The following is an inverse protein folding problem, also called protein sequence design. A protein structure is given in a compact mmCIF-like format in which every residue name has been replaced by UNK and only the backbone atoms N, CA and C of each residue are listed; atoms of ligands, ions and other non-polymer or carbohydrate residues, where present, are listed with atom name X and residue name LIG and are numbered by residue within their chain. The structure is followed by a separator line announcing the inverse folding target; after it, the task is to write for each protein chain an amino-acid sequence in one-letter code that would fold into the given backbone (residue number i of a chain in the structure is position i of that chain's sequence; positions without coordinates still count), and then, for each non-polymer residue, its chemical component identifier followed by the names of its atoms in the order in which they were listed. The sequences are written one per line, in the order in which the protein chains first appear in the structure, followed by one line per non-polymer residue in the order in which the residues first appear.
data_IF_982449160666
#
_entry.id   IF_982449160666
#
_cell.length_a   1.000
_cell.length_b   1.000
_cell.length_c   1.000
_cell.angle_alpha   90.00
_cell.angle_beta   90.00
_cell.angle_gamma   90.00
#
_symmetry.space_group_name_H-M   'P 1'
#
loop_
_entity.id
_entity.type
_entity.pdbx_description
1 polymer ?
#
# COMPACT_ATOMS: atom_id res chain seq x y z
N UNK A 1 20.15 26.84 9.66
CA UNK A 1 18.86 26.26 8.69
C UNK A 1 18.20 25.32 9.41
N UNK A 2 17.27 25.06 9.29
CA UNK A 2 16.78 23.66 9.74
C UNK A 2 16.77 23.03 8.56
N UNK A 3 17.16 22.10 7.90
CA UNK A 3 17.49 20.82 6.98
C UNK A 3 16.43 21.02 6.18
N UNK A 4 15.96 20.57 4.85
CA UNK A 4 15.02 20.39 4.09
C UNK A 4 14.97 18.90 3.82
N UNK A 5 15.70 18.33 3.60
CA UNK A 5 15.92 16.91 3.76
C UNK A 5 17.19 16.28 4.54
N UNK A 6 16.20 15.61 5.12
CA UNK A 6 16.19 14.17 6.02
C UNK A 6 16.72 13.35 6.18
N UNK A 7 17.92 12.86 5.93
CA UNK A 7 18.09 11.52 5.78
C UNK A 7 19.24 10.95 7.03
N UNK A 8 18.57 9.59 7.34
CA UNK A 8 19.27 8.91 7.93
C UNK A 8 20.54 7.98 7.51
N UNK A 9 21.82 8.12 8.04
CA UNK A 9 22.66 7.15 7.94
C UNK A 9 22.55 5.92 7.79
N UNK A 10 23.01 5.07 7.01
CA UNK A 10 22.01 3.55 6.65
C UNK A 10 22.95 2.66 7.93
N UNK A 11 23.47 3.43 8.79
CA UNK A 11 23.75 1.84 10.10
C UNK A 11 22.65 2.11 11.34
N UNK A 12 21.65 3.45 10.75
CA UNK A 12 20.06 3.72 11.57
C UNK A 12 19.19 3.10 10.52
N UNK A 13 19.45 2.17 9.63
CA UNK A 13 18.07 1.43 9.44
C UNK A 13 17.91 0.48 10.12
N UNK A 14 16.61 0.67 10.43
CA UNK A 14 15.73 -0.48 11.62
C UNK A 14 16.15 -1.70 11.48
N UNK A 15 16.44 -2.15 12.57
CA UNK A 15 16.73 -3.81 12.37
C UNK A 15 15.66 -5.05 12.55
N UNK A 16 14.36 -4.01 13.15
CA UNK A 16 13.55 -4.64 13.15
C UNK A 16 11.83 -3.96 12.63
N UNK A 17 10.84 -4.95 12.12
CA UNK A 17 9.66 -4.07 12.27
C UNK A 17 8.82 -3.94 13.18
N UNK A 18 7.66 -3.25 13.11
CA UNK A 18 6.87 -3.20 14.39
C UNK A 18 5.65 -3.62 13.99
N UNK A 19 5.08 -4.30 15.07
CA UNK A 19 4.07 -4.78 14.61
C UNK A 19 2.92 -4.43 15.76
N UNK A 20 1.79 -3.98 15.47
CA UNK A 20 1.05 -3.49 16.24
C UNK A 20 0.05 -4.28 17.16
N UNK A 21 -0.21 -5.75 16.53
CA UNK A 21 -0.97 -6.63 17.33
C UNK A 21 -1.17 -6.47 19.07
N UNK A 22 -0.01 -6.72 19.25
CA UNK A 22 0.29 -6.69 21.04
C UNK A 22 -0.48 -5.21 21.54
N UNK A 23 -0.05 -4.05 20.62
CA UNK A 23 -0.59 -2.82 21.49
C UNK A 23 -2.15 -2.16 21.16
N UNK A 24 -2.60 -3.49 20.09
CA UNK A 24 -3.86 -2.93 19.88
C UNK A 24 -4.65 -2.62 21.32
N UNK A 25 -5.63 -1.57 21.54
CA UNK A 25 -6.75 -1.33 22.81
C UNK A 25 -7.21 -2.98 23.02
N UNK A 26 -7.81 -3.65 21.86
CA UNK A 26 -8.89 -4.63 22.17
C UNK A 26 -7.99 -6.43 21.10
N UNK A 27 -8.60 -6.95 21.11
CA UNK A 27 -7.74 -8.14 20.34
C UNK A 27 -8.17 -8.19 19.00
N UNK A 28 -7.15 -8.13 17.59
CA UNK A 28 -7.82 -8.37 16.27
C UNK A 28 -9.14 -9.09 16.27
N UNK A 29 -10.42 -8.94 15.68
CA UNK A 29 -10.99 -10.32 15.35
C UNK A 29 -10.46 -11.20 14.17
N UNK A 30 -10.43 -12.89 14.86
CA UNK A 30 -9.64 -13.38 14.01
C UNK A 30 -10.57 -13.55 12.27
N UNK A 31 -9.94 -14.26 11.41
CA UNK A 31 -10.42 -14.79 10.24
C UNK A 31 -11.62 -15.55 10.98
N UNK A 32 -12.35 -15.68 10.02
CA UNK A 32 -13.68 -16.65 10.12
C UNK A 32 -13.34 -17.81 9.02
N UNK A 33 -13.94 -19.37 8.92
CA UNK A 33 -13.93 -20.22 8.19
C UNK A 33 -15.55 -19.90 7.32
N UNK A 34 -15.84 -19.83 6.35
CA UNK A 34 -16.73 -19.58 5.54
C UNK A 34 -17.50 -21.28 6.03
N UNK A 35 -19.46 -21.02 6.24
CA UNK A 35 -20.15 -21.99 6.65
C UNK A 35 -20.08 -23.34 5.99
N UNK A 36 -19.58 -23.00 4.86
CA UNK A 36 -19.33 -24.38 3.81
C UNK A 36 -18.30 -24.54 3.01
N UNK A 37 -17.86 -25.93 2.64
CA UNK A 37 -16.92 -26.04 1.42
C UNK A 37 -15.65 -26.17 2.86
N UNK A 38 -14.05 -26.49 1.84
CA UNK A 38 -13.01 -26.49 2.38
C UNK A 38 -12.90 -25.36 3.43
N UNK A 39 -11.66 -25.69 4.46
CA UNK A 39 -10.69 -24.71 5.02
C UNK A 39 -9.73 -23.79 4.14
N UNK A 40 -10.26 -22.80 4.72
CA UNK A 40 -9.41 -21.69 3.72
C UNK A 40 -8.41 -21.51 4.57
N UNK A 41 -7.93 -21.52 5.76
CA UNK A 41 -6.77 -20.92 6.40
C UNK A 41 -5.86 -22.33 6.27
N UNK A 42 -6.47 -23.66 6.29
CA UNK A 42 -5.41 -24.57 5.37
C UNK A 42 -5.54 -24.81 3.88
N UNK A 43 -5.94 -23.79 3.03
CA UNK A 43 -5.60 -23.51 1.90
C UNK A 43 -4.90 -22.65 1.68
N UNK A 44 -4.67 -21.22 2.14
CA UNK A 44 -3.40 -20.74 2.52
C UNK A 44 -2.33 -20.94 2.81
N UNK A 45 -2.32 -21.95 4.24
CA UNK A 45 -1.30 -22.66 4.55
C UNK A 45 -0.27 -23.39 3.12
N UNK A 46 -0.91 -24.00 2.47
CA UNK A 46 -0.42 -24.59 1.73
C UNK A 46 0.19 -23.74 0.27
N UNK A 47 -0.42 -22.18 0.08
CA UNK A 47 -0.06 -21.21 -1.08
C UNK A 47 0.75 -20.18 -0.37
N UNK A 48 1.04 -19.71 0.90
CA UNK A 48 1.69 -18.42 1.16
C UNK A 48 2.78 -18.95 2.05
N UNK A 49 3.81 -18.09 1.85
CA UNK A 49 5.49 -18.74 2.37
C UNK A 49 4.82 -18.89 4.01
N UNK A 50 5.55 -20.02 4.33
CA UNK A 50 5.18 -20.37 5.86
C UNK A 50 6.07 -19.07 6.71
N UNK A 51 6.98 -18.76 7.02
CA UNK A 51 7.12 -16.96 7.81
C UNK A 51 6.40 -16.20 8.00
N UNK A 52 5.82 -15.92 5.99
CA UNK A 52 4.86 -14.53 6.40
C UNK A 52 3.85 -15.33 6.66
N UNK A 53 3.25 -16.40 6.76
CA UNK A 53 2.17 -17.01 7.43
C UNK A 53 1.83 -16.69 9.10
N UNK A 54 3.79 -17.19 9.57
CA UNK A 54 3.92 -17.21 10.60
C UNK A 54 3.57 -15.63 11.40
N UNK A 55 3.95 -14.52 10.65
CA UNK A 55 4.30 -12.89 10.91
C UNK A 55 3.13 -12.72 10.32
N UNK A 56 2.18 -12.99 10.18
CA UNK A 56 0.35 -12.86 9.49
C UNK A 56 -0.06 -12.73 10.93
N UNK A 57 0.11 -14.02 11.92
CA UNK A 57 -0.71 -14.38 13.15
C UNK A 57 0.60 -13.89 14.27
N UNK A 58 1.45 -13.08 14.41
CA UNK A 58 2.81 -12.95 15.42
C UNK A 58 1.96 -12.16 16.38
N UNK A 59 2.45 -12.59 17.70
CA UNK A 59 2.22 -11.67 18.60
C UNK A 59 3.66 -10.87 19.40
N UNK A 60 4.25 -10.98 18.62
CA UNK A 60 5.36 -10.24 19.16
C UNK A 60 5.38 -9.10 18.35
N UNK A 61 5.60 -7.29 19.38
CA UNK A 61 5.78 -6.48 18.81
C UNK A 61 6.71 -6.21 17.97
N UNK A 62 8.13 -6.69 17.79
CA UNK A 62 8.85 -6.63 17.36
C UNK A 62 9.52 -7.51 16.10
N UNK A 63 9.84 -8.16 15.34
CA UNK A 63 10.25 -8.72 14.65
C UNK A 63 11.53 -8.41 13.67
N UNK A 64 12.23 -9.27 14.29
CA UNK A 64 13.65 -8.66 13.99
C UNK A 64 13.49 -9.44 11.88
N UNK A 65 14.33 -7.97 11.21
CA UNK A 65 14.87 -8.14 10.28
C UNK A 65 16.08 -8.70 9.87
N UNK A 66 15.83 -9.68 8.97
CA UNK A 66 17.60 -10.49 8.63
C UNK A 66 18.56 -9.50 8.23
N UNK A 67 19.71 -9.58 8.39
CA UNK A 67 21.27 -8.96 7.80
C UNK A 67 20.11 -8.76 6.46
N UNK A 68 20.34 -10.21 5.72
CA UNK A 68 20.33 -9.84 4.16
C UNK A 68 19.81 -9.70 3.76
N UNK A 69 18.43 -9.48 4.76
CA UNK A 69 17.10 -8.53 3.74
C UNK A 69 17.44 -7.23 4.19
N UNK A 70 18.34 -6.81 5.17
CA UNK A 70 18.16 -5.49 5.58
C UNK A 70 19.32 -4.75 3.85
N UNK A 71 20.19 -6.02 3.92
CA UNK A 71 21.73 -5.66 2.66
C UNK A 71 20.43 -5.35 2.03
N UNK A 72 19.39 -6.02 0.87
CA UNK A 72 18.18 -5.79 -0.03
C UNK A 72 17.88 -4.42 0.52
N UNK A 73 17.40 -3.93 1.64
CA UNK A 73 17.05 -3.01 1.62
C UNK A 73 17.49 -1.53 1.44
N UNK A 74 18.96 -2.02 1.58
CA UNK A 74 20.11 -0.69 1.32
C UNK A 74 20.39 -0.37 0.36
N UNK A 75 20.20 -1.74 -1.19
CA UNK A 75 20.54 -1.70 -2.77
C UNK A 75 19.01 -1.11 -2.97
N UNK A 76 18.24 -1.81 -2.73
CA UNK A 76 16.87 -0.83 -3.04
C UNK A 76 16.78 0.72 -2.36
N UNK A 77 17.76 1.62 -1.96
CA UNK A 77 18.06 2.54 -1.47
C UNK A 77 17.44 3.19 -0.19
N UNK A 78 16.99 2.44 0.76
CA UNK A 78 16.90 2.93 2.57
C UNK A 78 18.44 3.07 2.56
N UNK A 79 17.90 3.84 3.96
CA UNK A 79 16.81 4.92 4.36
C UNK A 79 16.56 5.89 3.53
N UNK A 80 15.02 5.54 3.23
CA UNK A 80 14.66 7.18 2.43
C UNK A 80 14.37 8.28 3.17
N UNK A 81 14.58 9.45 2.64
CA UNK A 81 14.69 10.75 3.27
C UNK A 81 13.20 11.31 3.39
N UNK A 82 13.07 12.10 4.51
CA UNK A 82 11.97 12.97 4.96
C UNK A 82 12.26 14.56 4.74
N UNK A 83 11.10 15.04 3.66
CA UNK A 83 11.99 16.70 2.97
C UNK A 83 10.76 17.22 3.64
N UNK A 84 10.89 18.59 3.77
CA UNK A 84 9.76 19.60 4.94
C UNK A 84 10.01 20.82 2.56
N UNK A 85 8.80 20.88 2.74
CA UNK A 85 7.83 21.38 1.46
C UNK A 85 7.81 22.93 1.86
N UNK A 86 8.85 23.76 1.84
CA UNK A 86 9.12 25.22 1.87
C UNK A 86 8.26 26.09 0.91
N UNK A 87 8.52 25.74 -0.26
CA UNK A 87 8.34 26.17 -1.21
C UNK A 87 6.73 26.63 -0.99
N UNK A 88 6.05 25.13 -1.08
CA UNK A 88 4.85 25.02 -0.54
C UNK A 88 4.02 25.83 -0.01
N UNK A 89 4.68 25.69 1.37
CA UNK A 89 4.44 26.31 2.78
C UNK A 89 4.76 27.92 2.71
N UNK A 90 5.63 28.13 1.91
CA UNK A 90 5.37 29.96 1.41
C UNK A 90 4.48 30.02 0.24
N UNK A 91 3.94 29.39 -0.73
CA UNK A 91 3.03 29.62 -1.71
C UNK A 91 1.63 29.42 -1.26
N UNK A 92 1.09 28.76 0.21
CA UNK A 92 -0.14 28.27 0.49
C UNK A 92 -0.16 29.74 1.49
N UNK A 93 1.16 30.57 1.97
CA UNK A 93 1.07 31.39 3.32
C UNK A 93 0.29 30.83 4.02
N UNK A 94 1.04 29.35 4.69
CA UNK A 94 0.42 28.64 6.23
C UNK A 94 1.29 28.85 7.08
N UNK A 95 1.29 28.72 8.23
CA UNK A 95 2.03 28.96 9.43
C UNK A 95 2.28 27.39 9.71
N UNK A 96 1.61 25.88 8.59
CA UNK A 96 1.87 24.99 8.97
C UNK A 96 3.43 24.70 8.52
N UNK A 97 3.75 23.26 9.29
CA UNK A 97 5.33 23.20 8.79
C UNK A 97 5.17 21.71 8.00
N UNK A 98 5.21 21.77 6.98
CA UNK A 98 4.68 20.50 6.09
C UNK A 98 5.68 19.58 5.40
N UNK A 99 5.64 17.97 5.56
CA UNK A 99 6.58 17.26 5.37
C UNK A 99 6.54 16.17 4.21
N UNK A 100 7.50 15.82 3.81
CA UNK A 100 7.03 14.53 2.64
C UNK A 100 7.87 12.84 2.88
N UNK A 101 7.70 11.99 3.43
CA UNK A 101 8.27 10.83 3.21
C UNK A 101 8.61 10.63 1.43
N UNK A 102 9.91 10.13 1.09
CA UNK A 102 9.99 9.91 0.01
C UNK A 102 9.42 8.23 -0.76
N UNK A 103 8.71 7.28 -0.62
CA UNK A 103 8.65 5.90 -0.59
C UNK A 103 8.40 5.96 -2.53
N UNK A 104 8.59 7.48 -3.11
CA UNK A 104 8.53 7.04 -4.83
C UNK A 104 10.52 6.78 -4.45
N UNK A 105 11.56 6.84 -4.18
CA UNK A 105 12.67 6.94 -4.56
C UNK A 105 13.02 5.14 -4.33
N UNK A 106 11.99 4.68 -4.64
CA UNK A 106 12.96 2.49 -4.62
C UNK A 106 12.60 2.41 -6.07
N UNK A 107 13.71 1.87 -6.18
CA UNK A 107 13.60 1.23 -7.55
C UNK A 107 12.74 0.89 -9.17
N UNK A 108 11.77 0.60 -8.09
CA UNK A 108 10.13 0.47 -9.01
C UNK A 108 9.18 1.97 -8.85
N UNK A 109 9.87 2.70 -7.76
CA UNK A 109 9.26 3.70 -7.62
C UNK A 109 8.16 3.89 -6.55
N UNK A 110 8.14 2.77 -5.98
CA UNK A 110 6.91 3.22 -4.91
C UNK A 110 7.23 2.51 -3.79
N UNK A 111 6.57 2.36 -2.69
CA UNK A 111 6.77 1.27 -0.95
C UNK A 111 6.48 -0.19 -1.06
N UNK A 112 5.48 -0.51 -2.00
CA UNK A 112 5.98 -1.76 -2.37
C UNK A 112 7.19 -2.74 -2.44
N UNK A 113 7.96 -2.50 -2.56
CA UNK A 113 9.45 -3.01 -2.51
C UNK A 113 9.75 -3.64 -1.50
N UNK A 114 9.07 -3.14 0.17
CA UNK A 114 9.43 -3.25 1.42
C UNK A 114 8.83 -4.66 1.22
N UNK A 115 7.64 -4.79 1.19
CA UNK A 115 6.93 -6.27 1.46
C UNK A 115 7.40 -7.08 0.40
N UNK A 116 7.65 -6.77 -0.64
CA UNK A 116 8.08 -7.51 -2.23
C UNK A 116 9.36 -8.48 -1.79
N UNK A 117 10.37 -7.27 -1.42
CA UNK A 117 12.15 -7.71 -0.73
C UNK A 117 11.43 -9.05 0.63
N UNK A 118 10.69 -8.58 1.71
CA UNK A 118 10.43 -9.75 2.20
C UNK A 118 10.15 -10.36 1.95
N UNK A 119 8.87 -11.12 1.41
CA UNK A 119 7.92 -12.02 1.12
C UNK A 119 8.88 -13.07 0.35
N UNK A 120 9.74 -12.16 -0.39
CA UNK A 120 10.69 -13.20 -2.09
C UNK A 120 11.69 -13.63 -0.82
N UNK A 121 12.51 -12.91 0.03
CA UNK A 121 13.48 -13.35 0.56
C UNK A 121 13.15 -14.99 1.18
N UNK A 122 11.55 -14.84 2.03
CA UNK A 122 11.41 -15.91 2.78
C UNK A 122 10.90 -16.94 1.34
N UNK A 123 10.65 -16.99 0.58
CA UNK A 123 10.52 -17.76 -0.58
C UNK A 123 11.20 -18.03 -0.78
N UNK A 124 12.67 -17.76 -0.55
CA UNK A 124 13.98 -18.31 -1.01
C UNK A 124 14.58 -19.33 -0.12
N UNK A 125 14.17 -18.48 1.23
CA UNK A 125 15.18 -19.57 2.19
C UNK A 125 14.15 -20.79 2.26
N UNK A 126 12.55 -20.86 1.85
CA UNK A 126 11.79 -22.18 1.78
C UNK A 126 11.80 -23.22 0.92
N UNK A 127 12.62 -23.18 -0.37
CA UNK A 127 13.06 -23.51 -1.26
C UNK A 127 11.74 -23.07 -2.30
N UNK A 128 11.06 -22.23 -2.22
CA UNK A 128 10.03 -21.65 -3.26
C UNK A 128 10.49 -21.68 -4.79
N UNK A 129 10.04 -22.49 -5.51
CA UNK A 129 10.42 -22.95 -7.00
C UNK A 129 10.14 -21.38 -8.23
N UNK A 130 8.80 -20.50 -7.14
CA UNK A 130 8.57 -19.47 -8.25
C UNK A 130 7.60 -18.84 -7.00
N UNK A 131 6.79 -17.74 -7.82
CA UNK A 131 5.94 -16.67 -6.80
C UNK A 131 4.74 -16.03 -8.15
N UNK A 132 3.52 -16.25 -7.20
CA UNK A 132 2.26 -15.68 -8.44
C UNK A 132 1.65 -15.09 -7.65
N UNK A 133 1.41 -13.90 -8.26
CA UNK A 133 0.51 -12.55 -7.44
C UNK A 133 -0.30 -12.08 -8.17
N UNK A 134 -1.26 -11.42 -7.65
CA UNK A 134 -2.58 -10.29 -8.32
C UNK A 134 -1.40 -8.81 -8.39
N UNK A 135 -2.30 -7.67 -9.45
CA UNK A 135 -1.94 -6.33 -9.41
C UNK A 135 -3.47 -5.50 -10.16
N UNK A 136 -3.39 -4.54 -8.94
CA UNK A 136 -4.34 -3.66 -9.75
C UNK A 136 -4.11 -2.46 -10.48
N UNK A 137 -3.12 -1.66 -10.16
CA UNK A 137 -2.69 -0.25 -10.82
C UNK A 137 -1.35 -0.83 -11.84
N UNK A 138 -0.52 -2.08 -10.85
CA UNK A 138 0.59 -2.76 -11.72
C UNK A 138 1.58 -2.16 -10.56
N UNK A 139 1.89 -1.47 -9.89
CA UNK A 139 2.76 -0.91 -8.84
C UNK A 139 3.02 -2.27 -7.63
N UNK A 140 2.53 -3.08 -7.59
CA UNK A 140 2.63 -4.42 -7.06
C UNK A 140 3.46 -5.36 -7.59
N UNK A 141 2.98 -5.48 -8.92
CA UNK A 141 3.47 -6.79 -9.76
C UNK A 141 4.99 -6.32 -10.22
N UNK A 142 4.87 -4.72 -10.55
CA UNK A 142 6.21 -4.02 -10.95
C UNK A 142 7.49 -4.75 -9.36
N UNK A 143 6.49 -4.33 -8.30
CA UNK A 143 7.79 -4.66 -6.95
C UNK A 143 8.40 -5.81 -7.04
N UNK A 144 7.12 -6.69 -7.08
CA UNK A 144 7.31 -8.43 -7.06
C UNK A 144 8.46 -8.56 -7.86
N UNK A 145 8.41 -7.86 -9.44
CA UNK A 145 8.41 -8.91 -10.60
C UNK A 145 10.18 -7.98 -10.12
N UNK A 146 10.74 -7.32 -9.94
CA UNK A 146 11.87 -6.73 -9.64
C UNK A 146 12.58 -7.37 -8.43
N UNK A 147 11.67 -7.71 -7.46
CA UNK A 147 12.99 -8.76 -6.37
C UNK A 147 12.89 -10.22 -6.97
N UNK A 148 12.01 -10.44 -7.32
CA UNK A 148 12.13 -11.82 -8.09
C UNK A 148 13.40 -12.28 -9.15
N UNK A 149 13.34 -11.17 -9.40
CA UNK A 149 14.61 -10.53 -10.79
C UNK A 149 16.00 -11.16 -9.67
N UNK A 150 16.00 -10.46 -9.01
CA UNK A 150 17.04 -10.59 -7.71
C UNK A 150 17.44 -11.70 -7.35
N UNK A 151 16.23 -12.31 -6.68
CA UNK A 151 16.56 -13.55 -6.32
C UNK A 151 16.19 -14.80 -7.26
N UNK A 152 16.38 -14.47 -8.58
CA UNK A 152 16.18 -15.59 -9.97
C UNK A 152 15.37 -16.37 -9.22
N UNK A 153 14.20 -15.93 -8.73
CA UNK A 153 12.80 -16.74 -8.77
C UNK A 153 11.52 -16.59 -10.33
N UNK A 154 11.09 -17.46 -10.62
CA UNK A 154 10.04 -17.15 -11.75
C UNK A 154 9.18 -16.33 -11.05
N UNK A 155 8.17 -15.38 -11.99
CA UNK A 155 7.46 -14.68 -11.27
C UNK A 155 6.06 -14.39 -12.37
N UNK A 156 4.87 -14.75 -11.83
CA UNK A 156 3.62 -14.89 -12.62
C UNK A 156 2.72 -13.02 -11.57
N UNK A 157 2.23 -12.44 -12.84
CA UNK A 157 1.16 -11.73 -12.19
C UNK A 157 -0.15 -11.76 -13.01
N UNK A 158 -1.14 -11.63 -12.08
CA UNK A 158 -2.43 -11.46 -13.12
C UNK A 158 -2.52 -9.86 -12.58
N UNK A 159 -2.90 -9.04 -13.98
CA UNK A 159 -3.08 -8.06 -13.27
C UNK A 159 -4.47 -7.60 -14.39
N UNK A 160 -5.32 -7.01 -13.56
CA UNK A 160 -6.64 -6.14 -13.75
C UNK A 160 -6.86 -5.73 -15.23
N UNK A 161 -7.88 -6.29 -16.07
CA UNK A 161 -7.32 -6.14 -17.24
C UNK A 161 -7.48 -4.71 -17.85
N UNK A 162 -8.84 -4.14 -17.71
CA UNK A 162 -8.59 -2.72 -18.28
C UNK A 162 -7.47 -1.71 -17.71
N UNK A 163 -6.65 -1.94 -16.69
CA UNK A 163 -5.66 -1.34 -16.53
C UNK A 163 -4.09 -1.79 -16.91
N UNK A 164 -4.43 -3.29 -17.24
CA UNK A 164 -3.11 -4.35 -17.85
C UNK A 164 -3.28 -3.59 -19.36
N UNK A 165 -4.43 -3.13 -19.93
CA UNK A 165 -4.16 -2.87 -21.33
C UNK A 165 -3.58 -1.33 -21.73
N UNK A 166 -3.93 -0.21 -20.71
CA UNK A 166 -3.49 1.06 -21.12
C UNK A 166 -2.14 1.08 -20.23
N UNK A 167 -1.59 0.95 -19.60
CA UNK A 167 -0.58 1.00 -18.84
C UNK A 167 0.52 0.15 -18.99
N UNK A 168 1.08 0.60 -20.39
CA UNK A 168 1.90 -0.30 -21.57
C UNK A 168 3.13 -0.21 -21.04
N UNK A 169 3.45 0.93 -20.60
CA UNK A 169 5.14 0.88 -20.08
C UNK A 169 5.57 0.28 -18.70
N UNK A 170 4.42 0.74 -17.88
CA UNK A 170 4.68 0.05 -16.43
C UNK A 170 4.58 -2.24 -16.85
N UNK A 171 3.75 -1.98 -17.95
CA UNK A 171 3.74 -3.82 -18.58
C UNK A 171 4.95 -4.04 -18.61
N UNK A 172 5.58 -3.60 -20.04
CA UNK A 172 7.06 -3.25 -20.04
C UNK A 172 8.42 -3.87 -19.04
N UNK A 173 8.13 -2.85 -18.28
CA UNK A 173 9.25 -2.77 -17.31
C UNK A 173 8.85 -4.27 -16.41
N UNK A 174 7.75 -4.80 -15.69
CA UNK A 174 7.81 -6.10 -15.55
C UNK A 174 8.34 -7.30 -16.50
N UNK A 175 8.11 -7.33 -17.72
CA UNK A 175 8.60 -7.92 -18.32
C UNK A 175 10.04 -7.79 -18.53
N UNK A 176 10.82 -6.95 -18.63
CA UNK A 176 12.37 -6.24 -18.77
C UNK A 176 12.72 -6.83 -17.15
N UNK A 177 12.01 -6.70 -16.12
CA UNK A 177 12.10 -7.85 -14.92
C UNK A 177 12.21 -9.33 -14.72
N UNK A 178 11.86 -9.90 -16.14
CA UNK A 178 11.46 -11.46 -16.68
C UNK A 178 10.00 -11.70 -16.16
N UNK A 179 9.41 -10.59 -15.48
CA UNK A 179 8.04 -10.98 -15.01
C UNK A 179 6.65 -11.91 -16.08
N UNK A 180 6.04 -12.66 -16.18
CA UNK A 180 5.58 -13.23 -16.82
C UNK A 180 3.72 -12.96 -16.50
N UNK A 181 3.40 -11.48 -17.29
CA UNK A 181 2.17 -10.84 -17.08
C UNK A 181 0.87 -10.80 -18.15
N UNK A 182 0.19 -11.40 -17.35
CA UNK A 182 -1.10 -11.86 -17.67
C UNK A 182 -2.67 -10.75 -17.58
N UNK A 183 -3.47 -10.26 -18.32
CA UNK A 183 -4.74 -9.85 -18.05
C UNK A 183 -5.67 -10.63 -17.40
N UNK A 184 -6.20 -10.26 -16.19
CA UNK A 184 -7.30 -10.83 -15.21
C UNK A 184 -8.68 -10.20 -15.77
N UNK A 185 -9.85 -10.76 -15.84
CA UNK A 185 -9.61 -12.31 -16.00
C UNK A 185 -9.02 -12.99 -17.12
N UNK A 186 -8.75 -14.31 -17.29
CA UNK A 186 -7.91 -14.97 -18.37
C UNK A 186 -8.03 -16.16 -18.44
N UNK A 187 -8.09 -17.02 -18.97
CA UNK A 187 -8.16 -18.53 -19.68
C UNK A 187 -7.36 -19.31 -19.32
N UNK A 188 -5.96 -18.82 -18.18
CA UNK A 188 -5.32 -19.45 -18.20
C UNK A 188 -5.94 -20.72 -16.63
N UNK A 189 -6.77 -19.39 -15.86
CA UNK A 189 -7.66 -20.02 -14.69
C UNK A 189 -9.47 -20.50 -15.12
N UNK A 190 -9.35 -21.67 -13.84
CA UNK A 190 -11.13 -21.84 -14.20
C UNK A 190 -11.95 -20.75 -13.51
N UNK A 191 -11.46 -20.18 -12.61
CA UNK A 191 -11.80 -18.76 -12.00
C UNK A 191 -12.31 -17.75 -13.68
N UNK A 192 -10.67 -17.33 -13.93
CA UNK A 192 -10.99 -16.72 -15.48
C UNK A 192 -12.07 -17.11 -16.71
N UNK A 193 -12.04 -18.46 -16.73
CA UNK A 193 -12.75 -18.47 -18.10
C UNK A 193 -13.84 -18.89 -17.45
N UNK A 194 -14.48 -18.88 -16.06
CA UNK A 194 -15.59 -18.87 -15.70
C UNK A 194 -16.26 -17.53 -15.92
N UNK A 195 -15.46 -16.41 -15.44
CA UNK A 195 -15.73 -15.20 -15.96
C UNK A 195 -16.00 -14.44 -17.38
N UNK A 196 -15.00 -15.19 -17.86
CA UNK A 196 -14.75 -14.64 -19.29
C UNK A 196 -16.03 -15.43 -20.07
N UNK A 197 -16.61 -16.74 -20.06
CA UNK A 197 -17.79 -17.36 -20.76
C UNK A 197 -19.16 -16.41 -20.51
N UNK A 198 -19.09 -15.67 -19.22
CA UNK A 198 -20.38 -14.96 -19.11
C UNK A 198 -20.38 -13.32 -19.66
N UNK A 199 -19.12 -13.22 -19.38
CA UNK A 199 -18.94 -11.62 -19.75
C UNK A 199 -17.45 -12.02 -20.74
N UNK A 200 -17.18 -11.80 -22.06
CA UNK A 200 -16.07 -11.49 -22.69
C UNK A 200 -14.98 -10.99 -22.45
N UNK A 201 -15.85 -9.26 -22.53
CA UNK A 201 -15.34 -7.95 -22.09
C UNK A 201 -15.01 -7.95 -20.91
N UNK A 202 -15.48 -8.38 -19.81
CA UNK A 202 -14.84 -8.31 -19.10
C UNK A 202 -13.98 -7.30 -18.14
N UNK A 203 -13.88 -6.18 -17.46
CA UNK A 203 -13.29 -5.29 -17.40
C UNK A 203 -11.97 -5.73 -16.26
N UNK A 204 -12.39 -7.03 -15.77
CA UNK A 204 -11.50 -6.92 -14.42
C UNK A 204 -11.64 -6.82 -13.41
N UNK A 205 -11.70 -7.05 -12.13
CA UNK A 205 -11.08 -6.12 -10.77
C UNK A 205 -9.98 -6.84 -9.72
N UNK A 206 -9.95 -6.42 -9.03
CA UNK A 206 -8.48 -6.94 -8.10
C UNK A 206 -8.79 -8.25 -7.36
N UNK A 207 -10.24 -8.26 -7.10
CA UNK A 207 -10.36 -9.43 -6.08
C UNK A 207 -10.64 -10.58 -7.24
N UNK A 208 -10.69 -10.68 -8.36
CA UNK A 208 -10.99 -11.20 -9.88
C UNK A 208 -9.36 -12.13 -9.82
N UNK A 209 -8.09 -10.93 -9.97
CA UNK A 209 -6.91 -10.93 -10.01
C UNK A 209 -6.33 -11.81 -9.07
N UNK A 210 -6.81 -11.36 -7.39
CA UNK A 210 -7.10 -12.11 -6.52
C UNK A 210 -6.67 -13.57 -6.92
N UNK A 211 -8.52 -14.20 -6.82
CA UNK A 211 -8.74 -15.78 -7.13
C UNK A 211 -8.20 -16.20 -8.21
N UNK A 212 -7.73 -15.49 -9.23
CA UNK A 212 -6.72 -16.64 -9.98
C UNK A 212 -5.49 -16.80 -10.05
N UNK A 213 -5.03 -15.79 -9.27
CA UNK A 213 -3.30 -15.59 -8.39
C UNK A 213 -3.25 -17.17 -7.22
N UNK A 214 -4.56 -17.10 -6.75
CA UNK A 214 -4.33 -18.20 -5.46
C UNK A 214 -4.60 -19.48 -6.72
N UNK A 215 -5.57 -19.45 -7.45
CA UNK A 215 -5.82 -20.62 -8.33
C UNK A 215 -4.29 -21.07 -8.73
N UNK A 216 -3.52 -20.15 -8.98
CA UNK A 216 -2.93 -20.53 -9.88
C UNK A 216 -1.75 -21.21 -9.10
N UNK A 217 -1.52 -20.37 -7.80
CA UNK A 217 -0.91 -21.29 -6.53
C UNK A 217 -1.16 -22.65 -6.60
N UNK A 218 -2.39 -23.07 -6.67
CA UNK A 218 -3.14 -24.06 -5.89
C UNK A 218 -2.39 -25.16 -7.00
N UNK A 219 -2.56 -25.06 -7.86
CA UNK A 219 -2.23 -25.81 -9.45
C UNK A 219 -1.22 -26.35 -9.85
N UNK A 220 -0.13 -25.59 -9.09
CA UNK A 220 2.01 -25.34 -9.27
C UNK A 220 2.35 -25.59 -8.57
N UNK A 221 2.65 -27.01 -8.24
CA UNK A 221 3.94 -27.33 -6.99
C UNK A 221 5.04 -26.26 -7.65
N UNK A 222 5.44 -26.12 -5.90
CA UNK A 222 6.62 -25.03 -5.84
C UNK A 222 6.20 -24.14 -6.18
N UNK A 223 4.82 -22.99 -6.00
CA UNK A 223 4.97 -21.72 -6.49
C UNK A 223 4.27 -21.66 -5.30
N UNK A 224 4.50 -20.10 -4.65
CA UNK A 224 3.92 -19.23 -3.69
C UNK A 224 2.68 -18.14 -3.78
N UNK A 225 2.09 -17.94 -3.37
CA UNK A 225 1.19 -16.45 -3.27
C UNK A 225 1.99 -15.39 -2.65
N UNK A 226 2.06 -14.42 -3.45
CA UNK A 226 2.68 -13.40 -2.81
C UNK A 226 1.41 -12.06 -3.09
N UNK A 227 0.97 -11.34 -1.60
CA UNK A 227 -0.08 -10.30 -2.23
C UNK A 227 0.67 -8.88 -1.34
N UNK A 228 0.13 -7.72 -2.10
CA UNK A 228 1.00 -6.27 -1.78
C UNK A 228 0.54 -5.70 -0.85
N UNK A 229 -0.92 -5.81 -0.38
CA UNK A 229 -1.75 -4.95 0.80
C UNK A 229 -2.48 -5.86 1.72
N UNK A 230 -3.38 -4.87 2.80
CA UNK A 230 -4.28 -5.79 3.44
C UNK A 230 -3.75 -6.44 4.79
N UNK A 231 -2.80 -7.55 4.22
CA UNK A 231 -2.39 -8.36 5.67
C UNK A 231 -1.79 -7.91 6.69
N UNK A 232 -1.46 -8.34 7.46
CA UNK A 232 -0.98 -8.23 8.89
C UNK A 232 0.78 -7.71 8.27
N UNK A 233 1.19 -9.05 8.10
CA UNK A 233 2.61 -9.13 8.01
C UNK A 233 2.78 -8.18 6.19
N UNK A 234 2.01 -7.90 5.72
CA UNK A 234 2.35 -7.03 4.90
C UNK A 234 2.41 -5.42 5.31
N UNK A 235 1.60 -4.98 6.21
CA UNK A 235 1.82 -4.02 6.47
C UNK A 235 2.47 -3.68 7.66
N UNK A 236 3.14 -4.55 8.46
CA UNK A 236 4.38 -4.74 9.55
C UNK A 236 5.34 -4.69 8.62
N UNK A 237 5.59 -5.26 7.28
CA UNK A 237 6.96 -5.10 6.85
C UNK A 237 7.12 -3.97 6.26
N UNK A 238 5.83 -2.82 5.82
CA UNK A 238 5.49 -1.41 5.56
C UNK A 238 6.19 -0.91 6.94
N UNK A 239 6.00 -0.92 8.22
CA UNK A 239 6.38 -0.18 9.08
C UNK A 239 7.99 0.18 9.50
N UNK A 240 8.81 -0.34 8.32
CA UNK A 240 10.22 0.54 8.41
C UNK A 240 10.01 1.91 7.57
N UNK A 241 8.91 2.24 7.12
CA UNK A 241 8.61 3.59 6.82
C UNK A 241 8.35 4.78 7.75
N UNK A 242 7.57 4.04 8.98
CA UNK A 242 7.19 5.02 9.85
C UNK A 242 8.36 5.21 10.98
N UNK A 243 9.41 3.54 10.94
CA UNK A 243 10.19 3.67 11.74
C UNK A 243 11.59 4.51 11.58
N UNK A 244 11.95 4.79 10.13
CA UNK A 244 12.72 5.78 9.52
C UNK A 244 12.10 6.96 9.85
N UNK A 245 11.04 7.05 9.57
CA UNK A 245 10.32 8.90 9.90
C UNK A 245 10.30 8.91 11.54
N UNK A 246 10.13 8.55 12.27
CA UNK A 246 10.33 8.93 13.61
C UNK A 246 11.59 9.27 14.02
N UNK A 247 12.69 8.30 13.10
CA UNK A 247 14.32 8.93 14.00
C UNK A 247 14.36 10.43 12.99
N UNK A 248 14.04 10.38 11.76
CA UNK A 248 13.93 11.57 10.98
C UNK A 248 13.55 13.10 11.76
N UNK A 249 12.23 12.69 11.98
CA UNK A 249 11.65 13.79 13.47
C UNK A 249 12.33 14.14 14.59
N UNK A 250 13.00 12.91 15.34
CA UNK A 250 13.86 13.31 16.21
C UNK A 250 15.21 14.01 15.68
N UNK A 251 15.25 13.89 14.76
CA UNK A 251 17.10 14.73 13.86
C UNK A 251 16.72 16.20 13.80
N UNK A 252 15.55 16.78 13.51
CA UNK A 252 14.71 18.01 13.22
C UNK A 252 14.43 18.74 14.20
N UNK A 253 14.10 17.45 15.28
CA UNK A 253 13.49 18.07 16.97
C UNK A 253 12.29 18.55 16.62
N UNK A 254 11.39 17.76 15.97
CA UNK A 254 9.63 18.55 15.49
C UNK A 254 9.48 16.98 15.59
N UNK A 255 7.70 17.05 15.94
CA UNK A 255 7.33 16.06 16.00
C UNK A 255 5.74 16.34 15.41
N UNK A 256 4.97 15.35 14.34
CA UNK A 256 4.25 15.20 13.61
C UNK A 256 3.13 15.66 14.26
N UNK A 257 2.07 16.81 14.30
CA UNK A 257 0.57 16.66 14.92
C UNK A 257 -0.52 16.02 13.88
N UNK A 258 -0.10 15.72 12.61
CA UNK A 258 -0.52 14.97 12.06
C UNK A 258 -0.10 14.28 10.93
N UNK A 259 -0.93 12.92 11.08
CA UNK A 259 0.07 11.96 9.41
C UNK A 259 -0.95 11.66 8.33
N UNK A 260 -0.66 12.12 7.50
CA UNK A 260 -2.05 11.47 6.14
C UNK A 260 -1.18 10.50 5.10
N UNK A 261 -1.96 9.29 4.89
CA UNK A 261 -1.41 8.42 3.82
C UNK A 261 -2.75 8.58 2.68
N UNK A 262 -2.39 8.26 1.64
CA UNK A 262 -3.32 7.91 0.64
C UNK A 262 -3.81 6.09 1.09
N UNK A 263 -4.79 5.82 1.00
CA UNK A 263 -5.81 4.62 1.46
C UNK A 263 -6.34 3.79 0.28
N UNK A 264 -6.06 2.49 -0.13
CA UNK A 264 -6.23 1.94 -0.77
C UNK A 264 -6.80 0.45 0.05
N UNK A 265 -5.70 -1.22 0.09
CA UNK A 265 -6.16 -2.03 1.16
C UNK A 265 -5.35 -1.41 2.61
N UNK A 266 -4.51 -0.20 2.49
CA UNK A 266 -3.80 0.38 3.44
C UNK A 266 -2.66 -0.07 3.49
N UNK A 267 -1.72 -0.67 3.07
CA UNK A 267 -0.41 -0.74 3.47
C UNK A 267 0.69 0.59 3.52
N UNK A 268 0.20 1.70 2.46
CA UNK A 268 0.86 2.60 2.12
C UNK A 268 0.40 3.58 3.62
N UNK A 269 -0.80 3.19 4.17
CA UNK A 269 -1.10 4.40 4.82
C UNK A 269 -0.28 3.52 6.77
N UNK A 270 -0.47 2.14 6.42
CA UNK A 270 -0.37 1.53 7.55
C UNK A 270 1.19 1.57 8.10
N UNK A 271 1.76 1.21 7.19
CA UNK A 271 3.44 1.09 6.83
C UNK A 271 3.82 2.36 7.57
N UNK A 272 3.14 3.87 7.13
CA UNK A 272 4.16 4.93 8.01
C UNK A 272 2.87 4.88 9.30
N UNK A 273 1.98 5.04 9.26
CA UNK A 273 1.35 5.30 10.71
C UNK A 273 1.53 4.58 11.54
N UNK A 274 1.64 3.13 11.55
CA UNK A 274 1.52 1.96 12.43
C UNK A 274 2.60 2.33 13.95
N UNK A 275 3.52 2.77 13.78
CA UNK A 275 4.42 2.91 14.41
C UNK A 275 3.87 4.35 15.63
N UNK A 276 3.55 5.02 14.77
CA UNK A 276 3.52 6.10 15.59
C UNK A 276 2.20 6.15 16.28
N UNK A 277 1.17 5.54 15.83
CA UNK A 277 -0.27 4.84 16.42
C UNK A 277 0.13 3.92 17.67
N UNK A 278 1.03 3.11 17.26
CA UNK A 278 1.78 2.42 18.50
C UNK A 278 1.85 3.52 20.01
N UNK A 279 2.76 4.16 19.74
CA UNK A 279 3.47 5.15 20.34
C UNK A 279 2.39 6.16 21.12
N UNK A 280 1.60 6.21 19.97
CA UNK A 280 0.04 7.58 21.08
C UNK A 280 -0.76 6.43 21.87
N UNK A 281 -1.06 5.33 21.59
CA UNK A 281 -1.60 3.84 22.17
C UNK A 281 -0.77 3.80 23.63
N UNK A 282 0.21 3.84 23.48
CA UNK A 282 0.99 3.72 24.56
C UNK A 282 1.47 4.83 25.87
N UNK A 283 0.91 6.09 24.98
CA UNK A 283 0.60 7.48 25.78
C UNK A 283 2.02 8.05 25.55
N UNK A 284 2.91 7.65 24.62
CA UNK A 284 4.25 8.48 24.37
C UNK A 284 3.99 9.95 23.34
N UNK A 285 3.32 9.80 22.84
CA UNK A 285 3.15 10.78 21.78
C UNK A 285 1.43 10.99 21.39
N UNK A 286 1.14 12.61 21.11
CA UNK A 286 0.01 13.24 20.57
C UNK A 286 0.46 13.16 18.68
N UNK A 287 -0.69 12.37 18.22
CA UNK A 287 -0.13 12.58 17.22
C UNK A 287 -2.45 11.90 16.09
N UNK A 288 -2.41 13.09 15.05
CA UNK A 288 -3.63 12.92 14.39
C UNK A 288 -3.38 11.98 13.09
N UNK A 289 -4.33 10.79 12.57
CA UNK A 289 -3.89 10.15 11.70
C UNK A 289 -5.42 10.33 10.80
N UNK A 290 -4.79 10.61 9.19
CA UNK A 290 -5.76 11.06 8.18
C UNK A 290 -5.84 10.25 7.02
N UNK A 291 -6.46 8.86 6.60
CA UNK A 291 -6.62 8.18 5.61
C UNK A 291 -7.33 8.97 4.82
N UNK A 292 -6.75 9.21 3.31
CA UNK A 292 -7.43 10.12 2.26
C UNK A 292 -7.65 9.12 1.18
N UNK A 293 -8.83 9.13 0.33
CA UNK A 293 -9.36 8.00 -0.16
C UNK A 293 -9.84 8.99 -1.71
N UNK A 294 -10.34 7.92 -2.52
CA UNK A 294 -11.37 8.68 -3.65
C UNK A 294 -12.70 8.05 -3.14
N UNK A 295 -13.87 8.45 -3.81
CA UNK A 295 -15.15 8.17 -3.72
C UNK A 295 -15.59 7.05 -4.90
N UNK A 296 -14.29 6.57 -5.67
CA UNK A 296 -14.61 5.30 -6.25
C UNK A 296 -14.54 4.31 -5.27
N UNK A 297 -13.64 3.83 -4.80
CA UNK A 297 -13.66 3.09 -3.59
C UNK A 297 -13.10 3.67 -2.23
N UNK A 298 -14.79 3.83 -1.32
CA UNK A 298 -13.91 4.70 0.25
C UNK A 298 -14.35 4.04 1.31
N UNK A 299 -13.96 2.87 1.02
CA UNK A 299 -13.81 1.00 1.49
C UNK A 299 -13.76 1.78 3.21
N UNK A 300 -12.42 2.06 4.00
CA UNK A 300 -12.71 2.77 5.25
C UNK A 300 -13.72 4.03 5.70
N UNK A 301 -13.84 4.71 4.85
CA UNK A 301 -14.70 5.97 5.11
C UNK A 301 -16.01 5.56 5.13
N UNK A 302 -16.33 4.97 4.16
CA UNK A 302 -18.02 4.30 3.69
C UNK A 302 -18.35 3.17 3.92
N UNK A 303 -17.19 2.27 3.94
CA UNK A 303 -17.61 0.91 3.64
C UNK A 303 -18.54 0.32 5.29
N UNK A 304 -18.82 -0.64 5.32
CA UNK A 304 -19.59 -1.08 6.41
C UNK A 304 -18.25 -2.52 6.93
N UNK A 305 -18.47 -2.31 8.45
CA UNK A 305 -17.78 -2.77 9.37
C UNK A 305 -18.03 -4.30 9.47
N UNK A 306 -18.25 -5.31 8.98
CA UNK A 306 -17.94 -6.79 8.59
C UNK A 306 -17.65 -7.98 8.36
N UNK A 307 -17.56 -8.85 8.57
CA UNK A 307 -16.74 -9.93 7.88
C UNK A 307 -17.14 -9.92 6.38
N UNK A 308 -16.63 -10.14 5.49
CA UNK A 308 -16.44 -10.25 4.06
C UNK A 308 -14.69 -11.20 3.37
N UNK A 309 -15.14 -11.72 2.53
CA UNK A 309 -13.81 -12.51 1.40
C UNK A 309 -12.92 -11.21 1.05
N UNK A 310 -11.88 -11.24 0.70
CA UNK A 310 -10.80 -10.77 0.12
C UNK A 310 -10.18 -10.52 -1.26
N UNK A 311 -11.26 -11.83 -1.97
CA UNK A 311 -11.23 -12.19 -2.80
C UNK A 311 -12.74 -12.21 -3.63
N UNK A 312 -12.75 -11.87 -5.18
CA UNK A 312 -14.50 -12.39 -5.55
C UNK A 312 -14.72 -13.52 -5.89
N UNK A 313 -14.14 -14.78 -5.35
CA UNK A 313 -14.41 -16.51 -5.49
C UNK A 313 -14.62 -16.76 -4.31
N UNK A 314 -14.24 -16.23 -3.18
CA UNK A 314 -14.00 -16.21 -2.13
C UNK A 314 -13.24 -17.56 -1.61
N UNK A 315 -11.64 -17.64 -2.08
CA UNK A 315 -10.98 -18.54 -1.79
C UNK A 315 -10.42 -18.40 -0.66
N UNK A 316 -10.49 -16.89 0.12
CA UNK A 316 -9.76 -16.35 1.47
C UNK A 316 -10.79 -17.14 2.48
N UNK A 317 -10.23 -16.65 3.60
CA UNK A 317 -11.46 -16.46 4.85
C UNK A 317 -11.94 -14.85 4.80
N UNK A 318 -12.86 -15.67 5.61
CA UNK A 318 -13.75 -13.88 5.65
C UNK A 318 -13.07 -13.10 6.90
N UNK A 319 -12.55 -12.10 6.43
CA UNK A 319 -11.92 -11.35 7.60
C UNK A 319 -12.67 -9.92 8.17
N UNK A 320 -13.09 -9.66 9.42
CA UNK A 320 -13.45 -8.47 9.69
C UNK A 320 -13.14 -7.20 9.25
N UNK A 321 -13.51 -6.47 8.24
CA UNK A 321 -12.63 -5.04 7.83
C UNK A 321 -14.04 -4.07 7.59
N UNK A 322 -13.76 -2.79 7.57
CA UNK A 322 -14.46 -2.24 6.54
C UNK A 322 -14.79 -2.62 4.94
N UNK A 323 -15.32 -2.88 4.53
CA UNK A 323 -15.89 -3.21 3.09
C UNK A 323 -16.59 -2.57 2.24
N UNK A 324 -16.48 -2.63 1.21
CA UNK A 324 -17.57 -2.38 -0.51
C UNK A 324 -18.37 -3.40 -0.52
N UNK A 325 -18.11 -4.11 -0.13
CA UNK A 325 -18.33 -5.51 -0.59
C UNK A 325 -17.51 -6.68 -1.80
N UNK A 326 -16.97 -7.99 -1.73
CA UNK A 326 -16.07 -8.49 -1.88
C UNK A 326 -16.27 -8.55 -3.92
N UNK A 327 -17.81 -8.64 -3.95
CA UNK A 327 -17.98 -8.20 -5.73
C UNK A 327 -18.50 -6.82 -6.09
N UNK A 328 -18.12 -5.70 -4.91
CA UNK A 328 -18.27 -4.83 -5.33
C UNK A 328 -17.63 -4.18 -7.17
N UNK A 329 -18.61 -3.84 -7.57
CA UNK A 329 -17.87 -3.04 -8.99
C UNK A 329 -17.81 -1.20 -9.06
N UNK A 330 -16.56 -0.92 -8.83
CA UNK A 330 -15.92 0.00 -8.70
C UNK A 330 -15.32 0.89 -9.79
N UNK A 331 -15.74 2.55 -9.81
CA UNK A 331 -15.86 3.08 -11.17
C UNK A 331 -13.93 3.35 -11.56
N UNK A 332 -14.21 3.23 -12.82
CA UNK A 332 -12.45 3.83 -13.11
C UNK A 332 -11.80 5.03 -12.74
N UNK A 333 -10.40 4.91 -11.95
CA UNK A 333 -9.59 6.24 -11.69
C UNK A 333 -8.35 6.03 -12.40
N UNK A 334 -7.65 7.24 -12.61
CA UNK A 334 -5.85 6.92 -12.23
C UNK A 334 -5.26 6.56 -11.51
N UNK A 335 -5.80 7.37 -10.55
CA UNK A 335 -5.10 6.39 -8.66
C UNK A 335 -5.61 5.21 -8.63
N UNK A 336 -5.43 3.89 -10.17
CA UNK A 336 -6.05 2.49 -9.81
C UNK A 336 -5.76 1.63 -8.32
N UNK A 337 -4.71 1.78 -7.79
CA UNK A 337 -4.17 2.03 -6.63
C UNK A 337 -4.80 1.66 -5.52
N UNK A 338 -6.00 2.82 -5.43
CA UNK A 338 -7.20 3.03 -4.15
C UNK A 338 -8.07 2.25 -4.44
N UNK A 339 -8.46 1.56 -5.94
CA UNK A 339 -9.32 0.87 -5.83
C UNK A 339 -9.55 -0.52 -5.62
N UNK A 340 -9.94 -0.71 -4.16
CA UNK A 340 -10.28 -2.30 -3.76
C UNK A 340 -11.75 -2.12 -2.70
N UNK A 341 -11.82 -3.00 -2.60
CA UNK A 341 -13.35 -2.98 -1.86
C UNK A 341 -13.04 -2.95 -0.23
N UNK A 342 -12.19 -3.80 0.21
CA UNK A 342 -11.65 -4.11 1.62
C UNK A 342 -10.76 -3.37 2.14
N UNK A 343 -10.80 -2.56 3.45
CA UNK A 343 -9.55 -2.40 3.84
C UNK A 343 -8.92 -3.29 5.12
N UNK A 344 -7.35 -3.17 5.51
CA UNK A 344 -6.71 -4.32 6.19
C UNK A 344 -7.36 -4.00 7.92
N UNK A 345 -7.72 -5.57 8.05
CA UNK A 345 -8.27 -5.77 9.27
C UNK A 345 -7.60 -4.22 10.43
N UNK A 346 -6.56 -4.36 10.63
CA UNK A 346 -5.75 -3.83 11.89
C UNK A 346 -6.25 -2.36 11.55
N UNK A 347 -5.92 -1.72 10.15
CA UNK A 347 -6.23 -0.10 10.24
C UNK A 347 -8.18 -0.15 10.19
N UNK A 348 -8.86 -1.29 9.86
CA UNK A 348 -10.54 -1.17 10.09
C UNK A 348 -10.64 -1.26 11.54
N UNK A 349 -9.67 -1.91 12.18
CA UNK A 349 -10.40 -2.05 13.62
C UNK A 349 -9.97 -0.70 14.49
N UNK A 350 -8.97 0.02 13.72
CA UNK A 350 -8.35 1.51 14.62
C UNK A 350 -9.39 2.23 13.86
N UNK A 351 -9.62 2.41 13.13
CA UNK A 351 -10.69 3.16 12.49
C UNK A 351 -12.46 2.91 13.27
N UNK A 352 -12.57 1.70 13.27
CA UNK A 352 -13.82 1.54 14.67
C UNK A 352 -13.38 2.03 15.81
N UNK A 353 -12.20 1.82 16.38
CA UNK A 353 -12.11 2.82 17.47
C UNK A 353 -11.86 4.16 17.68
N UNK A 354 -12.15 4.88 16.38
CA UNK A 354 -12.11 6.40 16.02
C UNK A 354 -10.37 6.81 16.20
N UNK A 355 -9.17 5.96 16.04
CA UNK A 355 -7.77 6.26 15.94
C UNK A 355 -7.49 6.70 14.73
N UNK A 356 -8.67 7.05 13.87
CA UNK A 356 -8.32 6.83 12.20
C UNK A 356 -9.37 8.23 11.87
N UNK A 357 -9.31 9.33 11.67
CA UNK A 357 -9.52 9.96 10.26
C UNK A 357 -9.62 9.82 9.20
N UNK A 358 -10.68 10.00 8.24
CA UNK A 358 -11.36 9.78 6.73
C UNK A 358 -11.40 11.10 5.81
N UNK A 359 -10.66 10.84 5.11
CA UNK A 359 -11.26 12.33 4.00
C UNK A 359 -11.45 11.47 2.33
N UNK A 360 -12.51 12.16 2.02
CA UNK A 360 -12.80 10.93 0.80
C UNK A 360 -12.49 12.64 -0.93
N UNK A 361 -12.43 12.21 -1.62
CA UNK A 361 -12.36 13.27 -2.74
C UNK A 361 -13.32 12.47 -4.10
N UNK A 362 -13.10 13.46 -4.91
CA UNK A 362 -14.62 12.76 -5.87
C UNK A 362 -13.83 12.16 -6.82
N UNK A 363 -14.98 11.44 -7.78
CA UNK A 363 -14.37 10.26 -8.86
C UNK A 363 -13.52 10.98 -10.28
N UNK A 364 -13.45 12.42 -10.57
CA UNK A 364 -13.37 12.98 -11.61
C UNK A 364 -11.78 13.11 -11.31
N UNK A 365 -10.80 13.34 -10.15
CA UNK A 365 -9.49 13.29 -9.98
C UNK A 365 -9.13 15.01 -10.14
N UNK A 366 -10.14 16.00 -10.85
CA UNK A 366 -9.87 17.61 -11.14
C UNK A 366 -8.89 17.74 -10.19
N UNK A 367 -9.54 18.21 -9.06
CA UNK A 367 -8.79 18.94 -7.76
C UNK A 367 -7.55 17.97 -7.14
N UNK A 368 -7.65 17.18 -6.92
CA UNK A 368 -6.44 16.44 -6.66
C UNK A 368 -5.37 15.93 -7.91
N UNK A 369 -5.33 16.32 -8.86
CA UNK A 369 -4.47 16.08 -9.64
C UNK A 369 -3.88 17.74 -9.98
N UNK A 370 -4.97 18.91 -9.72
CA UNK A 370 -4.16 20.13 -9.56
C UNK A 370 -3.53 20.68 -8.43
N UNK A 371 -4.03 19.81 -7.60
CA UNK A 371 -3.00 20.15 -6.05
C UNK A 371 -1.50 18.94 -6.45
N UNK A 372 -1.71 18.20 -6.89
CA UNK A 372 -0.29 17.51 -7.64
C UNK A 372 0.79 18.33 -8.37
N UNK A 373 -0.14 19.32 -9.39
CA UNK A 373 0.19 20.43 -10.00
C UNK A 373 1.21 21.15 -9.60
N UNK A 374 0.30 21.96 -8.52
CA UNK A 374 1.07 22.71 -7.44
C UNK A 374 2.13 22.45 -6.63
N UNK A 375 2.13 20.93 -6.38
CA UNK A 375 3.27 20.26 -5.63
C UNK A 375 4.18 20.46 -6.67
N UNK A 376 3.87 19.47 -7.67
CA UNK A 376 5.40 19.43 -8.69
C UNK A 376 5.95 21.06 -9.15
N UNK A 377 5.26 21.70 -9.01
CA UNK A 377 5.97 23.20 -9.40
C UNK A 377 6.73 24.20 -8.34
N UNK A 378 6.24 23.44 -6.92
CA UNK A 378 6.83 24.39 -5.90
C UNK A 378 7.99 22.91 -5.48
N UNK A 379 7.95 21.77 -5.31
CA UNK A 379 8.86 21.21 -5.08
C UNK A 379 9.75 20.07 -5.91
N UNK A 380 9.29 20.41 -7.26
CA UNK A 380 9.98 19.65 -8.46
C UNK A 380 9.84 17.78 -8.40
N UNK A 381 9.02 17.47 -8.46
CA UNK A 381 8.16 16.43 -7.93
C UNK A 381 7.33 15.64 -8.26
N UNK A 382 7.03 15.12 -9.13
CA UNK A 382 5.66 14.47 -9.43
C UNK A 382 5.24 12.96 -8.74
N UNK A 383 4.25 12.91 -8.01
CA UNK A 383 3.94 12.00 -7.38
C UNK A 383 3.20 10.92 -8.17
N UNK A 384 2.74 9.74 -7.81
CA UNK A 384 1.97 9.13 -8.50
C UNK A 384 0.49 9.52 -8.40
N UNK A 385 -0.39 8.99 -9.03
CA UNK A 385 -1.64 9.67 -8.96
C UNK A 385 -2.55 8.55 -7.57
N UNK A 386 -2.29 7.72 -6.59
CA UNK A 386 -2.48 7.39 -5.29
C UNK A 386 -2.28 8.69 -4.33
N UNK A 387 -0.39 8.88 -4.46
CA UNK A 387 -0.08 9.85 -3.88
C UNK A 387 -0.85 11.48 -3.53
N UNK A 388 -1.71 11.77 -5.03
CA UNK A 388 -2.06 12.75 -5.08
C UNK A 388 -3.17 13.07 -4.25
N UNK A 389 -3.74 12.32 -3.70
CA UNK A 389 -4.91 12.09 -2.46
C UNK A 389 -4.19 12.30 -0.99
N UNK A 390 -2.99 12.27 -0.86
CA UNK A 390 -2.25 12.50 0.35
C UNK A 390 -1.74 13.93 0.02
N UNK A 391 -1.52 14.14 -0.99
CA UNK A 391 -0.87 15.60 -1.09
C UNK A 391 -2.07 16.84 -1.03
N UNK A 392 -3.36 15.93 -1.93
CA UNK A 392 -4.59 17.06 -1.68
C UNK A 392 -4.53 17.46 -0.22
N UNK A 393 -4.73 16.23 0.77
CA UNK A 393 -5.56 16.35 2.15
C UNK A 393 -4.33 17.06 2.96
N UNK A 394 -2.96 17.63 2.57
CA UNK A 394 -2.15 17.87 3.30
C UNK A 394 -2.09 19.71 2.90
N UNK A 395 -2.35 19.91 1.68
CA UNK A 395 -2.70 20.89 0.85
C UNK A 395 -4.47 21.93 1.83
N UNK A 396 -5.34 20.77 1.94
CA UNK A 396 -6.53 20.85 2.56
C UNK A 396 -5.88 21.56 3.98
N UNK A 397 -5.76 20.49 4.88
CA UNK A 397 -4.92 21.26 6.39
C UNK A 397 -4.03 22.89 6.48
N UNK A 398 -3.04 22.34 5.52
CA UNK A 398 -2.46 23.80 5.29
C UNK A 398 -3.17 24.97 5.01
N UNK A 399 -3.89 24.47 4.41
CA UNK A 399 -5.10 26.26 4.28
C UNK A 399 -5.89 25.80 5.46
N UNK A 400 -6.23 25.51 6.04
CA UNK A 400 -6.96 25.27 7.01
C UNK A 400 -6.14 26.16 8.27
N UNK A 401 -4.80 25.43 8.35
CA UNK A 401 -3.98 26.32 9.69
C UNK A 401 -3.71 27.73 9.16
N UNK A 402 -3.60 27.96 7.72
CA UNK A 402 -3.88 29.94 7.34
C UNK A 402 -4.97 30.18 8.12
N UNK A 403 -6.25 29.73 7.55
CA UNK A 403 -7.38 30.33 8.34
C UNK A 403 -7.45 30.52 9.76
N UNK A 404 -7.56 29.77 10.47
CA UNK A 404 -7.20 29.73 11.95
C UNK A 404 -6.10 30.30 13.00
N UNK A 405 -5.01 30.55 12.21
CA UNK A 405 -3.39 30.63 12.40
C UNK A 405 -2.60 29.74 13.33
N UNK A 406 -3.19 28.70 13.39
CA UNK A 406 -2.80 27.50 14.12
C UNK A 406 -1.28 26.91 13.44
N UNK A 407 -0.17 26.74 14.51
CA UNK A 407 0.76 26.09 13.57
C UNK A 407 0.57 24.19 13.93
N UNK A 408 0.35 23.68 13.15
CA UNK A 408 0.70 22.18 13.04
C UNK A 408 2.36 21.90 11.91
N UNK A 409 2.19 20.99 12.26
CA UNK A 409 3.87 19.87 11.63
C UNK A 409 2.97 18.69 10.85
N UNK A 410 2.90 18.71 10.09
CA UNK A 410 2.06 18.08 9.18
C UNK A 410 3.06 17.13 8.44
N UNK A 411 2.57 15.76 8.33
CA UNK A 411 3.23 14.80 7.20
C UNK A 411 2.61 13.96 6.47
N UNK A 412 2.83 13.65 4.87
CA UNK A 412 2.37 12.78 4.37
C UNK A 412 3.42 11.83 3.54
N UNK A 413 2.80 10.82 3.32
CA UNK A 413 3.46 9.80 2.63
C UNK A 413 3.41 9.86 0.91
N UNK A 414 4.49 10.05 0.60
CA UNK A 414 4.44 9.47 -1.27
C UNK A 414 4.81 8.32 -1.34
N UNK A 415 3.63 7.59 -1.46
CA UNK A 415 3.75 6.24 -1.98
C UNK A 415 4.39 5.43 -3.32
N UNK A 416 4.71 6.71 -4.03
CA UNK A 416 4.93 6.52 -5.41
C UNK A 416 5.15 7.78 -6.35
N UNK A 417 6.15 7.21 -7.31
CA UNK A 417 6.40 8.52 -8.54
C UNK A 417 4.96 8.45 -9.45
N UNK A 418 5.15 9.42 -10.28
CA UNK A 418 4.16 9.34 -11.64
C UNK A 418 4.74 9.09 -12.92
N UNK A 419 5.84 8.95 -13.00
CA UNK A 419 6.68 8.56 -14.40
C UNK A 419 6.03 7.45 -15.57
N UNK A 420 5.58 6.75 -14.39
CA UNK A 420 4.58 5.49 -15.71
C UNK A 420 3.24 6.04 -15.54
N UNK A 421 2.81 7.24 -15.06
CA UNK A 421 1.17 7.48 -14.70
C UNK A 421 1.29 8.60 -15.60
N UNK A 422 1.87 9.44 -16.15
CA UNK A 422 2.01 11.14 -17.15
C UNK A 422 0.34 10.72 -17.91
N UNK A 423 0.27 10.00 -18.28
CA UNK A 423 -1.13 9.60 -19.60
C UNK A 423 -2.41 10.22 -18.60
N UNK A 424 -2.43 9.69 -17.11
CA UNK A 424 -3.51 9.97 -16.47
C UNK A 424 -3.50 11.50 -16.00
N UNK A 425 -2.22 12.27 -15.89
CA UNK A 425 -2.05 13.36 -15.69
C UNK A 425 -2.82 14.28 -16.72
N UNK A 426 -2.13 13.67 -17.79
CA UNK A 426 -2.85 14.64 -19.43
C UNK A 426 -3.84 14.67 -19.39
N UNK A 427 -4.52 13.36 -18.79
CA UNK A 427 -6.38 13.45 -19.40
C UNK A 427 -7.09 13.76 -18.62
N UNK A 428 -7.14 13.96 -17.35
CA UNK A 428 -7.44 14.79 -16.43
C UNK A 428 -7.18 16.26 -16.52
N UNK A 429 -6.06 16.54 -16.39
CA UNK A 429 -5.58 18.13 -16.91
C UNK A 429 -5.59 18.53 -18.07
N UNK A 430 -6.07 18.03 -19.02
CA UNK A 430 -6.08 18.53 -20.54
C UNK A 430 -4.93 19.25 -20.87
N UNK A 431 -3.63 18.28 -20.80
CA UNK A 431 -2.34 19.09 -21.08
C UNK A 431 -1.51 18.69 -22.67
#
# INVERSE_FOLDING_TARGET
MKEVKIQLPVKDLPKSWYNIIPDLPQPLPPPKEPETGPSRLEFLSKVIVKECLKQEFSDQSWVPIPEELRELYIQAGRPRPLRRAKRLEKLLKTPAHLYWKREDLSPTGSHKVNTALAQLYYAVQEGVEGVVTETGAGQWGTALSYGASLMELPCVVFWVRNVHDWKVDRRTLMKMYGGEVHPSPNQLTEVGRTILKENPDHPGSLGIAISEGLEYAEKHDGYAYSLGSVLNHVLMHQTIIGLETIEQFNIVDEQPDLLIGCFGGGSNFGGFTLPFIGEVLNGKRECEFLASQSLAAPNISQGEYRYDFADHAGKTPLLKMYTLGHDSNMPPIFGDGLRYSGASPILSLLRNLGHIKTRTYPVDEKDVFEATRTFLQTEGFLPAPESSYAIRAMIDEAIECKKTGEEKTIACNVSGHGFLDIFGYKSVLNL
#
